data_IF_800938646571
#
_entry.id   IF_800938646571
#
_cell.length_a   1.000
_cell.length_b   1.000
_cell.length_c   1.000
_cell.angle_alpha   90.00
_cell.angle_beta   90.00
_cell.angle_gamma   90.00
#
_symmetry.space_group_name_H-M   'P 1'
#
loop_
_entity.id
_entity.type
_entity.pdbx_description
1 polymer ?
#
# COMPACT_ATOMS: atom_id res chain seq x y z
N UNK A 1 11.02 3.85 17.76
CA UNK A 1 11.02 2.73 16.78
C UNK A 1 10.81 1.51 16.71
N UNK A 2 9.69 0.73 16.42
CA UNK A 2 10.10 -0.96 16.60
C UNK A 2 10.92 -1.13 14.82
N UNK A 3 11.99 -1.98 15.84
CA UNK A 3 13.17 -2.77 14.27
C UNK A 3 12.72 -4.01 13.78
N UNK A 4 11.10 -4.48 14.10
CA UNK A 4 10.43 -5.15 13.97
C UNK A 4 9.21 -5.42 13.02
N UNK A 5 8.86 -4.08 12.73
CA UNK A 5 7.67 -3.55 12.06
C UNK A 5 7.55 -3.79 10.19
N UNK A 6 9.16 -3.90 9.89
CA UNK A 6 8.73 -3.88 8.27
C UNK A 6 8.06 -5.48 7.50
N UNK A 7 8.38 -6.50 8.27
CA UNK A 7 7.81 -7.78 7.45
C UNK A 7 6.45 -7.82 7.61
N UNK A 8 5.91 -7.11 8.84
CA UNK A 8 4.35 -6.93 9.19
C UNK A 8 3.73 -5.83 7.74
N UNK A 9 4.42 -4.61 7.64
CA UNK A 9 4.12 -3.65 6.82
C UNK A 9 4.00 -4.47 5.38
N UNK A 10 5.36 -5.04 4.94
CA UNK A 10 5.62 -5.78 3.52
C UNK A 10 4.01 -6.66 3.16
N UNK A 11 3.97 -7.07 4.33
CA UNK A 11 3.02 -8.66 4.29
C UNK A 11 1.63 -8.27 3.95
N UNK A 12 1.31 -7.22 4.67
CA UNK A 12 -0.20 -6.65 4.97
C UNK A 12 -0.31 -5.53 3.46
N UNK A 13 0.85 -5.04 3.31
CA UNK A 13 0.42 -4.20 1.93
C UNK A 13 0.54 -5.08 0.57
N UNK A 14 1.43 -6.13 0.56
CA UNK A 14 1.20 -7.19 -0.12
C UNK A 14 0.22 -7.58 -0.56
N UNK A 15 -0.52 -8.31 0.35
CA UNK A 15 -2.07 -8.96 0.71
C UNK A 15 -2.91 -8.24 0.00
N UNK A 16 -2.63 -6.72 0.76
CA UNK A 16 -4.01 -5.57 -0.11
C UNK A 16 -3.68 -5.42 -1.30
N UNK A 17 -2.64 -5.68 -1.83
CA UNK A 17 -1.82 -5.06 -3.38
C UNK A 17 -2.78 -6.80 -4.34
N UNK A 18 -2.55 -8.02 -3.59
CA UNK A 18 -2.75 -9.40 -4.32
C UNK A 18 -4.65 -9.45 -4.03
N UNK A 19 -5.20 -8.45 -3.60
CA UNK A 19 -6.42 -8.59 -3.47
C UNK A 19 -7.23 -7.58 -4.33
N UNK A 20 -6.29 -6.56 -4.51
CA UNK A 20 -7.14 -5.25 -5.51
C UNK A 20 -6.75 -5.75 -6.96
N UNK A 21 -5.85 -6.63 -7.06
CA UNK A 21 -5.27 -7.39 -8.85
C UNK A 21 -6.31 -8.00 -8.56
N UNK A 22 -6.92 -9.14 -7.55
CA UNK A 22 -7.53 -10.19 -7.79
C UNK A 22 -9.05 -9.78 -8.64
N UNK A 23 -9.65 -8.64 -7.70
CA UNK A 23 -10.73 -7.99 -8.27
C UNK A 23 -10.89 -7.89 -9.55
N UNK A 24 -9.26 -6.79 -9.79
CA UNK A 24 -9.32 -5.94 -10.84
C UNK A 24 -9.18 -6.92 -11.93
N UNK A 25 -8.74 -7.73 -11.82
CA UNK A 25 -8.34 -9.03 -13.37
C UNK A 25 -9.40 -9.90 -13.73
N UNK A 26 -10.36 -10.54 -12.87
CA UNK A 26 -11.71 -10.76 -12.57
C UNK A 26 -12.33 -10.18 -13.21
N UNK A 27 -13.05 -8.76 -12.92
CA UNK A 27 -13.80 -7.61 -13.49
C UNK A 27 -13.57 -7.45 -14.94
N UNK A 28 -12.34 -7.59 -15.08
CA UNK A 28 -11.80 -7.41 -16.65
C UNK A 28 -11.98 -8.96 -17.24
N UNK A 29 -12.04 -10.45 -16.90
CA UNK A 29 -12.67 -11.39 -17.51
C UNK A 29 -13.92 -11.14 -18.04
N UNK A 30 -14.91 -10.38 -17.05
CA UNK A 30 -16.42 -10.51 -17.27
C UNK A 30 -17.03 -9.24 -18.18
N UNK A 31 -16.10 -8.40 -18.34
CA UNK A 31 -16.08 -7.46 -19.76
C UNK A 31 -16.02 -7.86 -20.63
N UNK A 32 -14.76 -8.71 -20.57
CA UNK A 32 -13.75 -8.92 -22.15
C UNK A 32 -14.74 -9.96 -22.88
N UNK A 33 -15.89 -10.84 -22.31
CA UNK A 33 -16.03 -11.89 -23.15
C UNK A 33 -16.49 -11.24 -24.50
N UNK A 34 -16.22 -10.39 -24.86
CA UNK A 34 -17.17 -9.74 -26.38
C UNK A 34 -15.70 -9.49 -26.84
N UNK A 35 -14.49 -9.21 -26.70
CA UNK A 35 -13.17 -8.70 -27.42
C UNK A 35 -12.09 -10.12 -27.29
N UNK A 36 -12.11 -10.88 -27.71
CA UNK A 36 -11.26 -11.98 -27.67
C UNK A 36 -9.73 -12.08 -28.09
N UNK A 37 -9.02 -10.72 -27.23
CA UNK A 37 -7.75 -10.62 -26.78
C UNK A 37 -7.28 -9.48 -25.98
N UNK A 38 -7.86 -9.91 -25.03
CA UNK A 38 -7.34 -9.13 -23.45
C UNK A 38 -6.25 -10.12 -22.80
N UNK A 39 -7.28 -10.76 -21.84
CA UNK A 39 -6.74 -12.18 -20.59
C UNK A 39 -7.28 -13.03 -20.33
N UNK A 40 -6.85 -13.98 -20.41
CA UNK A 40 -7.04 -15.23 -19.83
C UNK A 40 -7.13 -15.42 -18.31
N UNK A 41 -8.06 -16.15 -18.10
CA UNK A 41 -8.29 -16.32 -16.43
C UNK A 41 -6.67 -17.55 -16.01
N UNK A 42 -6.46 -17.84 -16.63
CA UNK A 42 -4.86 -18.53 -16.47
C UNK A 42 -3.71 -17.38 -16.83
N UNK A 43 -3.76 -16.33 -17.33
CA UNK A 43 -3.07 -15.25 -17.00
C UNK A 43 -3.15 -14.86 -15.57
N UNK A 44 -4.57 -14.13 -15.23
CA UNK A 44 -4.73 -14.05 -14.06
C UNK A 44 -4.20 -15.06 -12.76
N UNK A 45 -3.87 -16.21 -13.36
CA UNK A 45 -3.44 -16.91 -11.99
C UNK A 45 -2.20 -17.24 -12.56
N UNK A 46 -1.81 -16.88 -13.12
CA UNK A 46 -0.25 -16.60 -13.50
C UNK A 46 0.19 -15.84 -12.56
N UNK A 47 -0.33 -14.27 -12.99
CA UNK A 47 0.33 -13.30 -12.10
C UNK A 47 -0.02 -13.07 -10.82
N UNK A 48 -0.82 -13.74 -10.32
CA UNK A 48 -0.69 -14.02 -8.60
C UNK A 48 0.35 -15.17 -8.86
N UNK A 49 0.33 -16.33 -8.74
CA UNK A 49 1.27 -17.17 -8.74
C UNK A 49 2.91 -16.59 -8.81
N UNK A 50 3.22 -15.87 -9.62
CA UNK A 50 4.47 -14.98 -10.08
C UNK A 50 4.88 -14.19 -8.86
N UNK A 51 3.51 -13.25 -8.54
CA UNK A 51 3.79 -12.44 -7.68
C UNK A 51 4.23 -13.42 -5.81
N UNK A 52 3.50 -14.06 -6.21
CA UNK A 52 3.10 -14.59 -4.79
C UNK A 52 4.63 -15.55 -4.23
N UNK A 53 5.06 -16.28 -5.88
CA UNK A 53 6.13 -16.82 -5.43
C UNK A 53 7.18 -15.92 -5.16
N UNK A 54 7.31 -14.60 -5.89
CA UNK A 54 8.76 -13.55 -5.14
C UNK A 54 8.49 -13.10 -3.64
N UNK A 55 7.28 -12.80 -3.41
CA UNK A 55 7.20 -11.98 -2.35
C UNK A 55 7.31 -13.23 -0.85
N UNK A 56 6.74 -14.76 -0.97
CA UNK A 56 7.31 -15.46 0.23
C UNK A 56 8.47 -16.61 -0.21
N UNK A 57 9.51 -15.65 -1.42
CA UNK A 57 10.12 -16.50 -1.14
C UNK A 57 11.02 -16.54 -0.11
N UNK A 58 12.12 -17.59 0.27
CA UNK A 58 12.94 -17.64 1.06
C UNK A 58 14.10 -16.53 1.56
N UNK A 59 14.27 -16.26 0.39
CA UNK A 59 15.43 -15.22 0.65
C UNK A 59 14.73 -13.59 1.27
N UNK A 60 13.68 -13.32 -0.04
CA UNK A 60 13.38 -12.07 0.58
C UNK A 60 12.41 -12.18 1.71
N UNK A 61 11.71 -13.02 2.79
CA UNK A 61 11.23 -12.90 3.47
C UNK A 61 12.55 -13.03 4.79
N UNK A 62 13.61 -13.84 4.72
CA UNK A 62 14.88 -13.57 5.61
C UNK A 62 15.11 -12.81 5.38
N UNK A 63 15.53 -11.52 4.71
CA UNK A 63 16.06 -10.23 4.56
C UNK A 63 15.14 -9.43 5.34
N UNK A 64 14.09 -9.28 4.96
CA UNK A 64 12.22 -8.43 4.96
C UNK A 64 12.85 -8.49 6.62
N UNK A 65 12.62 -9.69 7.61
CA UNK A 65 12.68 -10.12 8.94
C UNK A 65 14.29 -9.76 9.54
N UNK A 66 15.06 -9.35 9.11
CA UNK A 66 15.92 -8.90 9.64
C UNK A 66 15.50 -7.46 10.43
N UNK A 67 16.06 -7.18 11.94
CA UNK A 67 15.95 -6.03 12.26
C UNK A 67 16.55 -4.71 12.02
N UNK A 68 15.49 -4.18 11.49
CA UNK A 68 15.67 -2.79 10.50
C UNK A 68 14.84 -1.66 10.40
N UNK A 69 14.96 -0.82 10.40
CA UNK A 69 13.93 0.12 10.49
C UNK A 69 12.97 0.26 9.31
N UNK A 70 12.53 0.88 9.39
CA UNK A 70 10.96 1.17 8.33
C UNK A 70 11.42 1.85 7.07
N UNK A 71 11.29 1.01 6.04
CA UNK A 71 11.34 2.01 4.36
C UNK A 71 10.68 3.43 4.88
N UNK A 72 11.19 4.08 3.94
CA UNK A 72 10.32 5.66 3.40
C UNK A 72 9.45 4.97 2.74
N UNK A 73 8.60 5.87 2.41
CA UNK A 73 7.20 5.65 1.26
C UNK A 73 7.64 5.30 -0.12
N UNK A 74 8.79 6.22 -0.61
CA UNK A 74 9.63 6.22 -1.86
C UNK A 74 9.79 4.74 -2.21
N UNK A 75 10.99 4.16 -1.06
CA UNK A 75 11.18 2.81 -0.86
C UNK A 75 10.55 1.76 -1.16
N UNK A 76 9.49 2.15 0.01
CA UNK A 76 8.13 0.70 0.17
C UNK A 76 7.96 1.05 -1.02
N UNK A 77 6.94 1.73 -1.50
CA UNK A 77 6.48 2.02 -3.08
C UNK A 77 7.50 1.31 -4.42
N UNK A 78 8.31 1.75 -4.17
CA UNK A 78 9.15 0.87 -5.13
C UNK A 78 9.25 -0.51 -5.06
N UNK A 79 9.72 -0.76 -4.10
CA UNK A 79 9.61 -2.55 -3.54
C UNK A 79 7.96 -3.30 -3.76
N UNK A 80 7.14 -2.80 -4.01
CA UNK A 80 6.16 -2.89 -4.12
C UNK A 80 5.51 -3.12 -5.47
N UNK A 81 6.09 -2.07 -6.30
CA UNK A 81 5.72 -1.43 -7.82
C UNK A 81 6.68 -2.54 -8.61
N UNK A 82 7.88 -2.93 -8.06
CA UNK A 82 8.82 -4.16 -8.54
C UNK A 82 7.74 -5.49 -7.78
N UNK A 83 7.62 -5.59 -6.82
CA UNK A 83 6.69 -7.16 -7.38
C UNK A 83 5.65 -7.22 -7.81
N UNK A 84 4.77 -6.45 -8.04
CA UNK A 84 3.75 -6.41 -9.29
C UNK A 84 4.14 -6.47 -10.62
N UNK A 85 5.17 -5.82 -10.73
CA UNK A 85 6.37 -6.41 -12.34
C UNK A 85 6.83 -7.22 -12.47
N UNK A 86 7.02 -8.17 -11.39
CA UNK A 86 7.69 -9.57 -11.46
C UNK A 86 6.76 -10.35 -12.44
N UNK A 87 5.68 -10.35 -12.35
CA UNK A 87 4.87 -10.82 -13.05
C UNK A 87 4.67 -10.67 -14.80
N UNK A 88 3.13 -10.85 -15.77
CA UNK A 88 3.94 -10.50 -17.04
C UNK A 88 2.88 -9.10 -17.12
N UNK A 89 2.48 -8.87 -16.36
CA UNK A 89 1.78 -7.20 -15.97
C UNK A 89 1.97 -5.79 -16.20
N UNK A 90 2.16 -5.26 -16.35
CA UNK A 90 2.65 -4.07 -16.87
C UNK A 90 1.57 -2.70 -16.17
N UNK A 91 1.95 -2.38 -15.27
CA UNK A 91 1.05 -1.06 -14.79
C UNK A 91 1.51 -0.12 -14.86
N UNK A 92 1.22 0.93 -15.54
CA UNK A 92 1.57 2.40 -15.52
C UNK A 92 1.83 3.28 -14.01
N UNK A 93 2.32 4.43 -13.96
CA UNK A 93 2.89 4.54 -12.91
C UNK A 93 1.32 5.40 -12.68
N UNK A 94 0.57 6.25 -13.02
CA UNK A 94 -0.63 6.47 -12.39
C UNK A 94 -1.66 5.75 -11.70
N UNK A 95 -1.53 4.36 -12.35
CA UNK A 95 -2.26 3.14 -11.72
C UNK A 95 -1.37 2.47 -10.32
N UNK A 96 -0.03 2.73 -10.29
CA UNK A 96 0.59 2.39 -9.14
C UNK A 96 0.32 3.22 -8.06
N UNK A 97 0.49 4.58 -8.51
CA UNK A 97 0.13 5.88 -7.69
C UNK A 97 -1.22 4.76 -6.44
N UNK A 98 -2.59 5.11 -7.70
CA UNK A 98 -3.88 4.88 -6.97
C UNK A 98 -3.99 3.65 -6.28
N UNK A 99 -3.23 2.13 -6.53
CA UNK A 99 -2.93 1.21 -5.63
C UNK A 99 -1.76 1.46 -4.30
N UNK A 100 -1.40 2.30 -4.62
CA UNK A 100 -0.54 2.56 -3.36
C UNK A 100 -1.53 3.25 -2.29
N UNK A 101 -2.42 4.24 -2.62
CA UNK A 101 -3.07 5.15 -2.16
C UNK A 101 -4.23 4.30 -0.94
N UNK A 102 -4.68 3.68 -2.02
CA UNK A 102 -5.70 2.45 -1.65
C UNK A 102 -5.13 1.51 -1.02
N UNK A 103 -3.97 0.64 -0.84
CA UNK A 103 -2.93 -0.28 -0.13
C UNK A 103 -2.90 0.39 0.98
N UNK A 104 -2.88 1.58 0.96
CA UNK A 104 -2.29 2.12 2.40
C UNK A 104 -2.99 2.78 3.11
N UNK A 105 -4.46 2.81 2.44
CA UNK A 105 -5.48 3.36 3.44
C UNK A 105 -6.13 2.55 4.22
N UNK A 106 -6.46 1.25 3.03
CA UNK A 106 -7.11 0.68 3.66
C UNK A 106 -6.41 -0.57 4.60
N UNK A 107 -5.20 -0.61 4.60
CA UNK A 107 -4.17 -1.31 6.12
C UNK A 107 -4.33 -0.24 7.14
N UNK A 108 -4.05 0.88 6.78
CA UNK A 108 -4.38 2.18 7.66
C UNK A 108 -5.03 2.03 8.20
N UNK A 109 -6.72 2.06 8.07
CA UNK A 109 -7.63 1.85 8.07
C UNK A 109 -8.39 0.37 9.53
N UNK A 110 -7.34 -0.51 9.22
CA UNK A 110 -7.57 -2.06 9.98
C UNK A 110 -6.82 -2.26 11.31
N UNK A 111 -5.27 -1.31 10.75
CA UNK A 111 -4.82 -1.28 11.87
C UNK A 111 -5.32 0.21 12.85
N UNK A 112 -6.41 1.03 12.86
CA UNK A 112 -6.92 2.34 13.78
C UNK A 112 -7.95 1.37 14.53
N UNK A 113 -8.56 0.02 13.91
CA UNK A 113 -9.83 -0.32 14.43
C UNK A 113 -9.03 -2.12 14.97
N UNK A 114 -8.12 -2.19 15.33
CA UNK A 114 -7.11 -3.17 16.40
C UNK A 114 -7.33 -2.85 17.31
N UNK A 115 -7.82 -3.96 18.44
CA UNK A 115 -8.17 -3.60 19.52
C UNK A 115 -7.30 -4.16 20.18
N UNK A 116 -6.41 -4.93 20.28
CA UNK A 116 -5.12 -4.86 20.80
C UNK A 116 -3.79 -4.92 19.88
N UNK A 117 -2.72 -4.44 20.18
CA UNK A 117 -1.41 -4.93 20.02
C UNK A 117 -1.39 -6.16 19.12
N UNK A 118 -1.28 -6.83 20.00
CA UNK A 118 -1.11 -8.48 19.30
C UNK A 118 -2.13 -8.35 17.78
N UNK A 119 -3.20 -8.28 18.19
CA UNK A 119 -4.06 -8.85 16.99
C UNK A 119 -3.81 -8.23 15.97
N UNK A 120 -2.52 -6.97 15.95
CA UNK A 120 -1.72 -7.11 13.96
C UNK A 120 -1.49 -8.28 13.60
N UNK A 121 -1.18 -9.33 14.75
CA UNK A 121 -0.64 -10.65 13.89
C UNK A 121 -1.97 -11.39 12.85
N UNK A 122 -3.39 -10.99 13.55
CA UNK A 122 -4.39 -11.95 13.22
C UNK A 122 -4.57 -11.33 11.71
N UNK A 123 -4.58 -9.85 11.79
CA UNK A 123 -5.21 -8.75 10.45
C UNK A 123 -3.62 -9.96 9.17
N UNK A 124 -2.41 -9.98 9.82
CA UNK A 124 -1.29 -10.14 8.82
C UNK A 124 -1.51 -11.53 8.22
N UNK A 125 -2.23 -12.53 9.42
CA UNK A 125 -2.60 -13.93 9.20
C UNK A 125 -4.18 -14.27 8.45
N UNK A 126 -4.85 -13.28 8.95
CA UNK A 126 -5.87 -13.22 7.53
C UNK A 126 -5.43 -12.97 5.85
N UNK A 127 -4.38 -11.75 6.01
CA UNK A 127 -3.78 -11.29 4.95
C UNK A 127 -3.42 -12.66 4.22
N UNK A 128 -2.71 -13.20 4.92
CA UNK A 128 -1.70 -14.48 4.63
C UNK A 128 -2.41 -15.93 4.46
N UNK A 129 -3.61 -15.83 5.13
CA UNK A 129 -4.51 -17.01 4.66
C UNK A 129 -5.31 -16.38 3.46
N UNK A 130 -5.73 -15.45 3.04
CA UNK A 130 -6.96 -15.31 2.01
C UNK A 130 -5.35 -15.20 0.27
N UNK A 131 -4.30 -14.31 0.84
CA UNK A 131 -3.46 -14.97 -0.65
C UNK A 131 -2.77 -16.14 -0.52
N UNK A 132 -3.22 -17.22 0.19
CA UNK A 132 -3.26 -18.64 -0.09
C UNK A 132 -4.14 -19.12 -0.52
N UNK A 133 -5.20 -18.82 -0.17
CA UNK A 133 -6.75 -18.87 -0.53
C UNK A 133 -6.29 -18.58 -2.46
N UNK A 134 -6.07 -17.19 -2.88
CA UNK A 134 -5.48 -16.92 -4.11
C UNK A 134 -4.78 -18.00 -4.83
N UNK A 135 -3.92 -18.55 -4.39
CA UNK A 135 -2.95 -19.74 -4.84
C UNK A 135 -3.16 -21.08 -4.59
N UNK A 136 -4.33 -21.85 -4.16
CA UNK A 136 -4.61 -23.06 -3.55
C UNK A 136 -4.45 -24.00 -4.41
N UNK A 137 -4.72 -23.45 -5.70
CA UNK A 137 -3.97 -24.91 -6.98
C UNK A 137 -2.56 -25.27 -6.82
N UNK A 138 -1.91 -23.93 -6.51
CA UNK A 138 -0.49 -24.60 -6.62
C UNK A 138 -0.11 -24.82 -5.32
N UNK A 139 0.22 -25.76 -5.12
CA UNK A 139 0.63 -26.73 -3.68
C UNK A 139 2.47 -26.25 -3.47
N UNK A 140 2.92 -26.11 -4.47
CA UNK A 140 4.77 -25.05 -4.11
C UNK A 140 4.36 -23.82 -3.18
N UNK A 141 3.42 -23.02 -4.23
CA UNK A 141 3.53 -21.62 -3.18
C UNK A 141 3.17 -21.83 -2.17
N UNK A 142 1.73 -22.85 -1.87
CA UNK A 142 1.14 -22.82 -0.72
C UNK A 142 1.80 -23.19 0.73
N UNK A 143 3.09 -24.11 0.08
CA UNK A 143 4.26 -24.77 1.38
C UNK A 143 4.86 -23.09 1.41
N UNK A 144 5.63 -22.59 0.62
CA UNK A 144 6.24 -21.60 0.82
C UNK A 144 5.54 -20.35 1.43
N UNK A 145 3.91 -19.93 1.76
CA UNK A 145 3.82 -19.16 2.28
C UNK A 145 3.53 -19.75 3.75
N UNK A 146 3.13 -21.61 4.34
CA UNK A 146 3.33 -21.70 5.03
C UNK A 146 4.78 -21.93 5.70
N UNK A 147 5.81 -22.08 5.29
CA UNK A 147 7.35 -21.53 5.65
C UNK A 147 7.40 -19.82 5.93
N UNK A 148 7.02 -19.06 5.26
CA UNK A 148 6.37 -17.51 5.72
C UNK A 148 5.84 -17.42 6.70
N UNK A 149 4.84 -18.28 7.18
CA UNK A 149 3.98 -17.82 8.20
C UNK A 149 4.87 -18.42 9.64
N UNK A 150 5.59 -19.23 9.27
CA UNK A 150 6.35 -20.24 10.53
C UNK A 150 7.33 -19.41 10.87
N UNK A 151 7.92 -18.46 10.30
CA UNK A 151 8.88 -17.67 10.29
C UNK A 151 8.16 -16.30 11.09
N UNK A 152 7.02 -16.00 11.10
CA UNK A 152 6.87 -14.74 11.70
C UNK A 152 6.02 -15.44 12.90
N UNK A 153 5.39 -16.57 13.14
CA UNK A 153 5.45 -17.01 14.25
C UNK A 153 6.27 -17.30 15.35
N UNK A 154 7.20 -17.71 14.71
CA UNK A 154 8.37 -17.70 15.30
C UNK A 154 9.19 -16.72 16.19
N UNK A 155 9.26 -15.29 14.99
CA UNK A 155 9.59 -14.22 15.05
C UNK A 155 8.76 -13.39 16.47
N UNK A 156 7.76 -13.41 16.27
CA UNK A 156 6.67 -12.17 17.23
C UNK A 156 5.87 -13.06 18.15
N UNK A 157 6.11 -14.42 18.25
CA UNK A 157 5.54 -15.27 19.43
C UNK A 157 5.63 -14.64 20.56
N UNK A 158 7.53 -14.44 21.03
CA UNK A 158 7.84 -14.35 21.97
C UNK A 158 7.70 -12.82 22.69
N UNK A 159 7.35 -12.52 21.80
CA UNK A 159 7.17 -10.59 21.97
C UNK A 159 6.22 -10.11 23.24
N UNK A 160 6.00 -9.30 23.58
CA UNK A 160 5.40 -8.53 24.74
C UNK A 160 4.47 -7.82 24.27
N UNK A 161 3.22 -7.14 25.23
CA UNK A 161 1.85 -6.45 24.56
C UNK A 161 2.96 -5.39 24.55
N UNK A 162 3.73 -4.73 25.41
CA UNK A 162 4.50 -3.42 25.17
C UNK A 162 5.31 -3.32 23.58
N UNK A 163 5.94 -4.33 23.17
CA UNK A 163 6.49 -4.39 21.89
C UNK A 163 5.98 -4.30 21.15
N UNK A 164 4.92 -4.92 20.88
CA UNK A 164 3.37 -4.29 19.90
C UNK A 164 2.70 -3.84 20.07
N UNK A 165 2.67 -2.72 21.30
CA UNK A 165 2.48 -1.67 21.21
C UNK A 165 3.37 -0.76 20.24
N UNK A 166 4.95 -0.47 20.67
CA UNK A 166 5.49 -0.11 20.13
C UNK A 166 5.61 -0.41 18.33
N UNK A 167 5.36 -1.70 18.02
CA UNK A 167 4.96 -1.88 16.58
C UNK A 167 3.74 -1.00 15.80
N UNK A 168 2.64 -1.12 16.96
CA UNK A 168 1.35 -0.63 16.08
C UNK A 168 1.42 1.05 16.17
N UNK A 169 2.66 1.84 16.89
CA UNK A 169 2.58 3.15 17.21
C UNK A 169 3.43 3.05 16.00
N UNK A 170 4.45 2.25 15.46
CA UNK A 170 5.29 2.61 14.63
C UNK A 170 4.65 2.33 13.05
N UNK A 171 3.58 1.81 12.91
CA UNK A 171 2.46 1.61 11.80
C UNK A 171 1.81 2.77 11.81
N UNK A 172 1.59 3.36 12.78
CA UNK A 172 0.17 4.38 13.15
C UNK A 172 1.40 6.18 12.29
N UNK A 173 2.56 5.84 13.22
CA UNK A 173 3.35 7.19 12.51
C UNK A 173 3.65 6.70 11.43
N UNK A 174 3.73 6.13 10.51
CA UNK A 174 3.89 5.95 9.83
C UNK A 174 3.24 6.12 8.53
N UNK A 175 1.40 5.56 8.62
CA UNK A 175 0.42 6.36 7.93
C UNK A 175 0.09 7.72 8.70
N UNK A 176 0.97 8.21 9.20
CA UNK A 176 0.36 9.67 9.76
C UNK A 176 -0.02 10.38 8.45
N UNK A 177 -1.05 11.40 8.86
CA UNK A 177 -1.12 12.63 7.65
C UNK A 177 -1.53 12.33 6.52
N UNK A 178 -1.56 11.00 6.13
CA UNK A 178 -2.26 10.17 5.05
C UNK A 178 -3.59 9.98 5.14
N UNK A 179 -4.69 11.46 4.31
CA UNK A 179 -5.89 11.37 4.38
C UNK A 179 -6.80 11.41 2.99
N UNK A 180 -6.08 10.45 2.06
CA UNK A 180 -6.70 9.90 0.81
C UNK A 180 -8.27 9.46 0.43
N UNK A 181 -9.10 10.29 -0.44
CA UNK A 181 -10.31 9.80 -0.07
C UNK A 181 -10.17 8.27 -1.16
N UNK A 182 -11.25 7.10 -0.29
CA UNK A 182 -10.86 6.12 -1.29
C UNK A 182 -12.40 5.65 -1.54
N UNK A 183 -13.32 5.44 -2.26
CA UNK A 183 -14.27 5.58 -2.57
C UNK A 183 -15.09 4.27 -2.42
N UNK A 184 -14.76 3.09 -1.78
CA UNK A 184 -15.51 2.08 -0.87
C UNK A 184 -15.62 2.35 0.14
N UNK A 185 -14.49 3.09 0.74
CA UNK A 185 -14.45 3.88 2.48
C UNK A 185 -15.63 4.59 2.48
N UNK A 186 -15.74 5.27 1.50
CA UNK A 186 -17.24 6.86 1.68
C UNK A 186 -18.61 6.11 1.68
N UNK A 187 -18.33 4.81 0.81
CA UNK A 187 -19.70 3.82 0.56
C UNK A 187 -20.42 3.77 1.07
N UNK A 188 -19.27 3.15 1.94
CA UNK A 188 -19.46 2.41 3.58
C UNK A 188 -19.64 3.21 4.75
N UNK A 189 -19.39 4.81 4.33
CA UNK A 189 -19.47 5.23 5.64
C UNK A 189 -18.39 5.16 6.62
N UNK A 190 -17.23 4.12 6.36
CA UNK A 190 -16.08 4.25 7.10
C UNK A 190 -14.74 5.72 7.08
N UNK A 191 -15.43 6.79 6.06
CA UNK A 191 -14.78 7.40 5.95
C UNK A 191 -15.68 8.79 5.66
N UNK A 192 -15.12 10.26 6.15
CA UNK A 192 -15.53 11.34 5.96
C UNK A 192 -15.28 11.61 4.61
N UNK A 193 -15.90 12.95 3.97
CA UNK A 193 -15.39 13.73 2.77
C UNK A 193 -13.96 13.85 2.49
N UNK A 194 -13.59 14.97 4.24
CA UNK A 194 -12.25 14.91 4.03
C UNK A 194 -11.32 13.75 4.16
N UNK A 195 -11.69 12.97 4.05
CA UNK A 195 -10.78 11.60 4.20
C UNK A 195 -10.26 11.25 5.18
N UNK A 196 -10.95 11.72 6.44
CA UNK A 196 -10.49 11.13 7.96
C UNK A 196 -11.87 10.31 8.01
N UNK A 197 -10.92 8.64 9.34
CA UNK A 197 -11.98 8.03 9.50
C UNK A 197 -12.73 8.06 10.39
N UNK A 198 -14.42 7.47 9.88
CA UNK A 198 -15.08 7.25 11.15
C UNK A 198 -14.84 6.15 12.20
N UNK A 199 -14.39 5.99 13.28
CA UNK A 199 -14.09 5.13 14.51
C UNK A 199 -15.25 4.73 15.17
N UNK A 200 -15.51 3.48 15.14
CA UNK A 200 -16.63 2.95 15.86
C UNK A 200 -16.41 2.87 17.34
N UNK A 201 -17.20 3.22 18.13
CA UNK A 201 -17.00 3.63 19.57
C UNK A 201 -18.06 2.16 20.50
N UNK A 202 -18.27 1.73 19.34
CA UNK A 202 -19.30 0.67 20.16
C UNK A 202 -18.28 -0.86 19.48
N UNK A 203 -18.83 -1.76 19.82
CA UNK A 203 -18.53 -3.68 19.47
C UNK A 203 -18.21 -4.34 20.56
N UNK A 204 -17.29 -5.92 20.09
CA UNK A 204 -16.96 -6.76 20.73
C UNK A 204 -15.33 -6.12 21.37
N UNK A 205 -16.08 -6.12 22.71
CA UNK A 205 -14.56 -6.15 23.46
C UNK A 205 -13.52 -7.35 23.15
N UNK A 206 -12.25 -7.01 23.50
CA UNK A 206 -11.22 -8.23 23.33
C UNK A 206 -10.97 -9.22 23.88
N UNK A 207 -11.16 -10.58 23.56
CA UNK A 207 -11.54 -11.49 24.20
C UNK A 207 -10.38 -11.41 25.74
N UNK A 208 -10.80 -11.87 26.98
CA UNK A 208 -10.21 -11.72 28.54
C UNK A 208 -10.64 -10.36 29.04
N UNK A 209 -10.67 -9.48 28.30
CA UNK A 209 -11.75 -8.53 28.60
C UNK A 209 -12.84 -8.20 29.27
N UNK A 210 -13.48 -7.52 30.29
CA UNK A 210 -14.80 -7.27 30.68
C UNK A 210 -15.40 -6.52 30.00
N UNK A 211 -16.55 -6.37 29.91
CA UNK A 211 -17.46 -5.37 29.21
C UNK A 211 -17.36 -3.65 29.86
N UNK A 212 -16.86 -2.87 29.33
CA UNK A 212 -16.88 -1.78 30.37
C UNK A 212 -18.44 -1.21 30.93
N UNK A 213 -18.25 -0.42 31.92
CA UNK A 213 -19.46 0.29 32.69
C UNK A 213 -19.92 -0.52 33.89
N UNK A 214 -19.53 -1.95 34.40
CA UNK A 214 -19.64 -2.40 35.78
C UNK A 214 -18.78 -1.74 36.84
N UNK A 215 -19.19 -0.89 37.63
CA UNK A 215 -18.01 -0.24 39.02
C UNK A 215 -18.78 -1.39 40.02
N UNK A 216 -17.66 -1.37 40.87
CA UNK A 216 -17.35 -2.70 41.75
C UNK A 216 -16.62 -1.86 42.66
N UNK A 217 -17.45 -1.83 43.72
CA UNK A 217 -17.17 -0.91 45.39
C UNK A 217 -16.62 -2.41 46.46
N UNK A 218 -15.20 -2.77 47.05
CA UNK A 218 -14.63 -3.16 47.49
C UNK A 218 -14.17 -2.91 49.11
N UNK A 219 -14.98 -3.69 49.77
CA UNK A 219 -14.76 -3.22 51.21
C UNK A 219 -12.86 -3.22 51.85
N UNK A 220 -12.71 -3.16 52.93
CA UNK A 220 -11.54 -3.01 53.51
C UNK A 220 -10.96 -5.09 53.78
N UNK A 221 -11.80 -5.22 53.44
CA UNK A 221 -11.42 -7.22 53.81
C UNK A 221 -11.65 -7.84 52.31
N UNK A 222 -11.45 -6.50 50.76
CA UNK A 222 -11.50 -6.89 49.79
C UNK A 222 -13.19 -7.89 48.89
N UNK A 223 -13.94 -7.89 50.12
CA UNK A 223 -15.07 -8.44 49.76
C UNK A 223 -15.86 -7.34 48.52
N UNK A 224 -16.16 -7.73 47.93
CA UNK A 224 -17.97 -7.07 47.15
C UNK A 224 -18.80 -6.53 47.50
N UNK A 225 -18.97 -5.07 47.75
CA UNK A 225 -20.02 -4.42 48.85
C UNK A 225 -21.60 -3.69 47.95
N UNK A 226 -20.84 -3.58 46.54
CA UNK A 226 -21.65 -2.40 46.00
C UNK A 226 -21.08 -2.77 44.55
N UNK A 227 -22.36 -2.62 43.49
CA UNK A 227 -22.22 -2.40 41.98
C UNK A 227 -22.91 -1.18 41.38
N UNK A 228 -22.33 -0.54 40.39
CA UNK A 228 -23.00 0.34 39.92
C UNK A 228 -22.80 0.34 38.42
N UNK A 229 -23.64 0.97 37.74
CA UNK A 229 -23.43 0.78 36.08
C UNK A 229 -23.15 2.06 35.50
N UNK A 230 -22.55 2.28 35.00
CA UNK A 230 -22.28 3.79 33.91
C UNK A 230 -22.18 3.10 32.77
N UNK A 231 -23.53 4.37 32.51
CA UNK A 231 -23.65 4.45 30.21
C UNK A 231 -22.89 4.88 30.03
N UNK A 232 -22.20 3.70 29.35
CA UNK A 232 -21.04 4.17 28.50
C UNK A 232 -20.99 4.77 27.07
N UNK A 233 -22.29 5.32 26.89
CA UNK A 233 -23.00 5.35 25.10
C UNK A 233 -22.81 4.90 24.07
N UNK A 234 -21.57 3.68 24.48
CA UNK A 234 -21.77 2.62 23.32
C UNK A 234 -22.20 1.47 23.51
N UNK A 235 -22.57 0.93 22.57
CA UNK A 235 -22.89 -1.13 22.80
C UNK A 235 -21.79 -1.80 22.92
N UNK A 236 -21.61 -2.68 23.92
CA UNK A 236 -19.79 -3.60 23.97
C UNK A 236 -20.99 -4.67 24.33
N UNK A 237 -19.66 -5.64 23.90
CA UNK A 237 -19.96 -7.24 24.13
C UNK A 237 -18.74 -7.88 24.15
N UNK A 238 -19.22 -8.81 24.88
CA UNK A 238 -17.99 -9.87 24.81
C UNK A 238 -17.91 -10.86 23.97
N UNK A 239 -15.97 -11.03 23.48
CA UNK A 239 -15.58 -11.67 22.32
C UNK A 239 -16.20 -13.38 23.26
N UNK A 240 -16.95 -14.57 22.36
CA UNK A 240 -17.58 -15.96 22.59
C UNK A 240 -16.05 -16.33 22.23
N UNK A 241 -15.16 -16.24 21.63
CA UNK A 241 -14.57 -17.45 21.22
C UNK A 241 -12.79 -16.69 20.83
N UNK A 242 -11.91 -17.43 21.17
CA UNK A 242 -10.51 -16.93 21.19
C UNK A 242 -9.79 -17.27 19.78
N UNK A 243 -9.23 -16.11 19.77
CA UNK A 243 -8.38 -16.34 17.82
C UNK A 243 -7.30 -17.44 17.58
N UNK A 244 -7.28 -18.49 16.43
CA UNK A 244 -6.23 -18.95 16.57
C UNK A 244 -5.18 -17.81 15.82
N UNK A 245 -4.13 -17.71 16.97
CA UNK A 245 -2.50 -17.47 15.77
C UNK A 245 -1.82 -19.09 15.58
N UNK A 246 -2.24 -20.21 15.18
CA UNK A 246 -1.40 -21.17 14.80
C UNK A 246 -1.68 -20.99 12.84
N UNK A 247 -0.78 -21.27 12.22
CA UNK A 247 -0.59 -21.83 10.73
C UNK A 247 -2.05 -21.61 9.92
N UNK A 248 -2.91 -22.66 10.50
CA UNK A 248 -4.17 -22.70 10.25
C UNK A 248 -4.80 -22.33 11.37
N UNK A 249 -6.26 -21.65 11.29
CA UNK A 249 -7.71 -21.85 12.42
C UNK A 249 -8.53 -20.46 11.93
N UNK A 250 -9.48 -20.12 13.20
CA UNK A 250 -10.49 -19.43 13.02
C UNK A 250 -10.09 -17.96 13.81
N UNK A 251 -9.19 -17.00 12.75
CA UNK A 251 -9.23 -15.64 13.40
C UNK A 251 -10.05 -15.02 14.14
N UNK A 252 -11.13 -15.20 14.08
CA UNK A 252 -12.41 -14.15 14.93
C UNK A 252 -12.30 -12.91 14.78
N UNK A 253 -11.67 -12.18 13.33
CA UNK A 253 -11.57 -10.78 12.81
C UNK A 253 -12.19 -10.87 11.54
N UNK A 254 -12.81 -9.79 10.50
CA UNK A 254 -13.00 -9.75 9.63
C UNK A 254 -11.45 -8.88 9.12
N UNK A 255 -10.53 -8.32 10.10
CA UNK A 255 -9.42 -7.23 9.79
C UNK A 255 -8.73 -8.28 9.02
N UNK A 256 -7.98 -7.52 7.71
CA UNK A 256 -6.97 -8.23 6.97
C UNK A 256 -7.86 -8.99 6.03
N UNK A 257 -8.86 -9.48 6.37
CA UNK A 257 -10.06 -10.24 4.92
C UNK A 257 -10.29 -9.29 3.79
N UNK A 258 -9.94 -10.03 2.52
CA UNK A 258 -10.63 -9.24 1.37
C UNK A 258 -12.11 -8.43 1.26
N UNK A 259 -11.83 -7.02 1.75
CA UNK A 259 -13.34 -6.15 1.71
C UNK A 259 -13.43 -5.75 0.53
N UNK A 260 -12.80 -6.14 -0.77
CA UNK A 260 -13.36 -6.00 -2.30
C UNK A 260 -14.22 -7.23 -2.80
N UNK A 261 -14.15 -8.05 -2.07
CA UNK A 261 -14.96 -9.08 -2.94
C UNK A 261 -16.11 -9.16 -3.08
N UNK A 262 -16.94 -8.10 -2.41
CA UNK A 262 -18.04 -7.53 -2.47
C UNK A 262 -18.28 -6.31 -2.97
N UNK A 263 -17.50 -6.06 -3.53
CA UNK A 263 -17.38 -4.38 -3.84
C UNK A 263 -17.17 -4.43 -5.40
N UNK A 264 -18.23 -3.54 -6.30
CA UNK A 264 -18.07 -3.86 -7.91
C UNK A 264 -16.43 -3.02 -7.82
N UNK A 265 -15.65 -3.47 -8.87
CA UNK A 265 -14.92 -2.83 -9.29
C UNK A 265 -14.66 -1.26 -9.45
N UNK A 266 -15.80 -0.45 -9.66
CA UNK A 266 -16.29 1.02 -9.51
C UNK A 266 -16.22 1.42 -8.24
N UNK A 267 -16.34 0.90 -7.38
CA UNK A 267 -16.38 0.94 -5.68
C UNK A 267 -14.98 1.21 -5.55
N UNK A 268 -13.61 0.93 -6.50
CA UNK A 268 -12.59 0.48 -5.82
C UNK A 268 -11.75 1.91 -6.05
N UNK A 269 -11.97 3.18 -6.56
CA UNK A 269 -11.00 4.19 -6.66
C UNK A 269 -11.10 5.06 -5.68
N UNK A 270 -9.82 6.09 -6.05
CA UNK A 270 -9.84 6.93 -5.38
C UNK A 270 -10.29 8.50 -5.51
N UNK A 271 -11.03 9.36 -5.06
CA UNK A 271 -11.75 9.93 -5.47
C UNK A 271 -11.26 11.78 -5.39
N UNK A 272 -11.00 11.76 -7.05
CA UNK A 272 -10.67 13.49 -7.49
C UNK A 272 -8.76 12.90 -7.47
N UNK A 273 -7.81 13.78 -8.52
CA UNK A 273 -6.69 14.21 -8.01
C UNK A 273 -6.80 15.18 -6.64
N UNK A 274 -6.49 14.78 -5.77
CA UNK A 274 -5.70 15.71 -5.44
C UNK A 274 -4.46 15.77 -5.61
N UNK A 275 -3.87 17.18 -5.97
CA UNK A 275 -2.86 17.53 -6.52
C UNK A 275 -2.10 17.18 -5.29
N UNK A 276 -1.47 16.07 -4.72
CA UNK A 276 0.02 16.29 -4.02
C UNK A 276 1.11 17.30 -4.27
N UNK A 277 0.41 18.41 -3.74
CA UNK A 277 1.18 19.61 -3.11
C UNK A 277 1.37 19.23 -1.83
N UNK A 278 2.30 17.60 -1.42
CA UNK A 278 3.51 18.11 -0.29
C UNK A 278 4.03 19.29 -0.89
N UNK A 279 3.79 20.14 -0.18
CA UNK A 279 4.16 21.45 0.38
C UNK A 279 5.56 21.12 0.33
N UNK A 280 6.42 21.08 -0.55
CA UNK A 280 8.14 20.95 -0.51
C UNK A 280 8.67 21.68 0.71
N UNK A 281 8.58 21.29 1.91
CA UNK A 281 9.44 21.15 2.95
C UNK A 281 10.48 21.61 2.42
N UNK A 282 11.44 22.74 2.46
CA UNK A 282 12.94 22.72 2.03
C UNK A 282 13.71 21.84 2.77
N UNK A 283 14.31 20.46 1.60
CA UNK A 283 14.95 19.80 2.61
C UNK A 283 15.65 20.32 2.45
N UNK A 284 16.08 20.43 4.05
CA UNK A 284 18.06 20.69 4.12
C UNK A 284 18.44 19.54 3.35
N UNK A 285 19.40 20.38 2.65
CA UNK A 285 20.73 19.85 1.24
C UNK A 285 21.91 19.02 2.13
N UNK A 286 21.05 18.02 3.42
CA UNK A 286 22.38 17.09 4.13
C UNK A 286 21.55 15.74 3.53
N UNK A 287 22.58 15.34 3.44
CA UNK A 287 22.92 13.71 2.48
C UNK A 287 21.65 12.42 3.87
N UNK A 288 20.86 12.00 3.91
CA UNK A 288 20.04 11.47 4.72
C UNK A 288 21.00 10.34 5.16
N UNK A 289 21.42 10.23 6.34
CA UNK A 289 22.86 9.36 6.58
C UNK A 289 22.05 7.96 6.62
N UNK A 290 20.83 7.53 6.57
CA UNK A 290 19.82 6.41 6.33
C UNK A 290 19.95 5.83 5.00
N UNK A 291 19.77 7.09 3.91
CA UNK A 291 19.72 6.44 2.81
C UNK A 291 20.56 5.27 2.01
N UNK A 292 21.74 5.60 2.29
CA UNK A 292 22.27 4.33 1.70
C UNK A 292 22.27 3.24 2.51
N UNK A 293 21.96 3.24 3.23
CA UNK A 293 21.02 1.95 4.60
C UNK A 293 20.26 1.24 3.73
N UNK A 294 19.02 2.34 3.49
CA UNK A 294 18.29 2.19 2.72
C UNK A 294 18.42 1.31 0.85
N UNK A 295 19.16 1.98 0.32
CA UNK A 295 19.48 1.65 -0.81
C UNK A 295 20.32 0.67 -0.71
N UNK A 296 20.97 0.14 -0.05
CA UNK A 296 22.28 -1.27 0.04
C UNK A 296 20.72 -2.50 0.54
N UNK A 297 19.62 -2.15 1.23
CA UNK A 297 18.33 -2.88 1.46
C UNK A 297 17.95 -3.26 0.27
N UNK A 298 17.46 -2.18 -0.08
CA UNK A 298 16.93 -2.58 -1.36
C UNK A 298 17.79 -3.06 -2.76
N UNK A 299 18.68 -2.70 -2.68
CA UNK A 299 19.77 -3.43 -3.35
C UNK A 299 20.07 -5.37 -3.27
N UNK A 300 19.64 -5.47 -1.90
CA UNK A 300 19.54 -6.73 -1.72
C UNK A 300 18.45 -7.45 -2.09
N UNK A 301 17.10 -6.88 -1.48
CA UNK A 301 16.30 -7.39 -1.87
C UNK A 301 15.91 -7.58 -3.41
N UNK A 302 16.07 -7.00 -4.27
CA UNK A 302 16.34 -6.44 -5.28
C UNK A 302 16.86 -7.78 -6.30
N UNK A 303 18.08 -7.73 -5.36
CA UNK A 303 19.09 -9.27 -5.95
C UNK A 303 18.80 -10.25 -5.88
N UNK A 304 17.72 -10.61 -4.68
CA UNK A 304 17.26 -11.79 -4.12
C UNK A 304 16.20 -11.86 -5.53
N UNK A 305 15.18 -11.11 -5.95
CA UNK A 305 14.24 -10.95 -6.90
C UNK A 305 15.10 -11.17 -8.02
N UNK A 306 15.95 -12.68 -8.03
CA UNK A 306 16.39 -12.98 -8.89
C UNK A 306 15.66 -12.47 -10.36
N UNK A 307 15.60 -12.08 -11.47
CA UNK A 307 15.05 -11.94 -12.44
C UNK A 307 14.43 -13.47 -13.29
N UNK A 308 13.58 -13.83 -13.32
CA UNK A 308 12.91 -15.21 -13.91
C UNK A 308 13.78 -14.63 -15.43
N UNK A 309 14.22 -14.32 -15.94
CA UNK A 309 14.69 -14.17 -17.13
C UNK A 309 14.69 -14.86 -18.28
N UNK A 310 14.11 -15.88 -17.66
CA UNK A 310 13.58 -16.80 -19.14
C UNK A 310 12.29 -16.18 -19.81
N UNK A 311 11.44 -14.61 -19.12
CA UNK A 311 10.24 -14.41 -20.21
C UNK A 311 10.93 -12.91 -20.66
N UNK A 312 12.46 -12.90 -20.78
CA UNK A 312 13.04 -11.68 -21.12
C UNK A 312 13.00 -11.76 -22.65
N UNK A 313 12.09 -11.49 -23.36
CA UNK A 313 11.55 -10.96 -25.19
C UNK A 313 10.24 -11.06 -25.18
N UNK A 314 9.92 -9.83 -24.93
CA UNK A 314 8.71 -9.46 -25.76
C UNK A 314 7.29 -9.94 -25.30
N UNK A 315 6.50 -9.55 -24.75
CA UNK A 315 5.50 -10.07 -24.46
C UNK A 315 4.43 -9.31 -22.71
N UNK A 316 5.26 -8.48 -22.43
CA UNK A 316 4.56 -7.95 -21.20
C UNK A 316 3.60 -7.10 -21.29
N UNK A 317 2.04 -7.34 -21.09
CA UNK A 317 0.86 -6.82 -21.28
C UNK A 317 1.27 -5.65 -20.53
N UNK A 318 0.00 -4.46 -20.98
CA UNK A 318 -0.28 -3.18 -20.32
C UNK A 318 -1.25 -3.06 -20.02
N UNK A 319 -1.59 -2.81 -18.69
CA UNK A 319 -2.91 -3.17 -17.81
C UNK A 319 -3.09 -1.71 -17.30
N UNK A 320 -4.50 -0.93 -17.51
CA UNK A 320 -4.82 0.17 -16.73
C UNK A 320 -5.47 -0.94 -15.31
N UNK A 321 -5.71 -0.63 -14.45
CA UNK A 321 -6.39 -1.14 -13.71
C UNK A 321 -7.34 0.04 -13.21
N UNK A 322 -7.05 1.30 -13.62
CA UNK A 322 -8.23 2.00 -13.23
C UNK A 322 -8.54 3.16 -14.60
N UNK A 323 -10.16 2.98 -14.52
CA UNK A 323 -10.51 4.28 -15.67
C UNK A 323 -9.68 5.60 -15.92
N UNK A 324 -9.78 6.31 -16.95
CA UNK A 324 -9.06 7.55 -17.08
C UNK A 324 -10.67 8.15 -16.66
N UNK A 325 -10.68 9.44 -16.02
CA UNK A 325 -11.30 10.32 -15.33
C UNK A 325 -12.31 11.13 -16.68
N UNK A 326 -12.19 10.73 -17.53
CA UNK A 326 -12.96 11.45 -18.78
C UNK A 326 -13.98 10.09 -18.63
N UNK A 327 -14.30 8.93 -18.12
CA UNK A 327 -15.18 8.15 -18.27
C UNK A 327 -16.29 9.04 -16.73
N UNK A 328 -15.70 9.80 -16.11
CA UNK A 328 -16.07 9.99 -14.52
C UNK A 328 -16.70 11.57 -14.95
N UNK A 329 -16.73 12.46 -16.00
CA UNK A 329 -17.33 13.49 -16.45
C UNK A 329 -18.40 13.40 -17.35
N UNK A 330 -18.60 11.86 -18.37
CA UNK A 330 -19.68 11.89 -18.83
C UNK A 330 -20.76 11.50 -17.61
N UNK A 331 -20.71 10.97 -16.62
CA UNK A 331 -21.56 10.24 -15.77
C UNK A 331 -22.07 11.16 -14.84
N UNK A 332 -21.46 12.27 -14.64
CA UNK A 332 -21.24 13.72 -14.15
C UNK A 332 -22.49 14.84 -14.62
N UNK A 333 -22.29 14.48 -15.70
CA UNK A 333 -23.19 15.04 -16.55
C UNK A 333 -24.95 14.69 -16.82
N UNK A 334 -25.11 13.23 -16.39
CA UNK A 334 -26.24 12.75 -16.28
C UNK A 334 -26.71 13.08 -15.05
N UNK A 335 -26.38 13.13 -14.19
CA UNK A 335 -26.58 13.07 -13.05
C UNK A 335 -26.55 14.77 -11.82
N UNK A 336 -27.78 15.62 -12.52
CA UNK A 336 -27.24 16.88 -11.11
C UNK A 336 -27.53 18.15 -11.93
N UNK A 337 -28.57 18.51 -12.30
CA UNK A 337 -29.36 20.41 -12.09
C UNK A 337 -29.46 20.85 -10.84
N UNK A 338 -28.69 21.85 -10.55
CA UNK A 338 -28.57 22.58 -9.34
C UNK A 338 -27.11 22.46 -8.43
N UNK A 339 -26.52 22.98 -7.87
CA UNK A 339 -26.42 24.60 -7.74
C UNK A 339 -25.51 25.48 -8.39
N UNK A 340 -24.99 26.34 -8.51
CA UNK A 340 -23.91 27.39 -8.92
C UNK A 340 -23.22 27.68 -7.44
N UNK A 341 -21.91 27.53 -7.44
CA UNK A 341 -20.42 27.67 -6.69
C UNK A 341 -19.49 28.60 -7.88
N UNK A 342 -19.75 30.01 -7.62
CA UNK A 342 -18.89 30.93 -8.41
C UNK A 342 -17.55 30.30 -8.87
N UNK A 343 -16.89 29.57 -9.67
CA UNK A 343 -15.57 29.48 -9.22
C UNK A 343 -15.11 31.00 -10.69
N UNK A 344 -14.41 31.69 -9.99
CA UNK A 344 -13.76 32.34 -11.20
C UNK A 344 -12.40 31.81 -11.43
N UNK A 345 -12.39 31.92 -12.88
CA UNK A 345 -11.41 31.06 -13.70
C UNK A 345 -10.16 32.22 -13.82
N UNK A 346 -8.94 31.73 -12.90
CA UNK A 346 -7.85 32.71 -13.59
C UNK A 346 -7.02 32.20 -14.45
N UNK A 347 -7.15 32.45 -15.89
CA UNK A 347 -6.57 31.81 -16.53
C UNK A 347 -5.29 32.94 -16.96
N UNK A 348 -3.96 31.90 -16.13
CA UNK A 348 -2.80 32.34 -16.35
C UNK A 348 -1.89 32.28 -17.70
N UNK A 349 -2.89 33.05 -18.54
CA UNK A 349 -1.90 33.35 -20.18
C UNK A 349 -0.53 33.88 -20.27
N UNK A 350 -0.44 34.95 -19.31
CA UNK A 350 0.77 35.54 -19.40
C UNK A 350 1.92 35.49 -19.01
N UNK A 351 2.11 34.30 -18.43
CA UNK A 351 3.75 34.16 -17.94
C UNK A 351 4.64 33.62 -18.89
N UNK A 352 4.39 33.36 -20.49
CA UNK A 352 5.38 32.92 -20.79
C UNK A 352 5.73 34.07 -21.98
N UNK A 353 5.37 34.70 -21.93
CA UNK A 353 5.73 35.90 -22.77
C UNK A 353 7.29 36.72 -22.25
N UNK A 354 7.12 36.58 -21.24
CA UNK A 354 7.75 37.23 -20.39
C UNK A 354 9.49 36.32 -20.26
N UNK A 355 8.75 35.17 -19.99
CA UNK A 355 9.96 33.84 -20.06
C UNK A 355 10.68 33.98 -21.07
N UNK A 356 9.68 34.12 -22.05
CA UNK A 356 10.63 33.82 -23.71
C UNK A 356 11.12 34.94 -23.79
N UNK A 357 11.08 36.13 -23.38
CA UNK A 357 11.73 37.44 -23.70
C UNK A 357 13.40 37.40 -23.41
N UNK A 358 12.93 36.58 -21.89
CA UNK A 358 14.37 36.66 -20.89
C UNK A 358 15.20 35.88 -21.00
N UNK A 359 14.41 34.67 -21.56
CA UNK A 359 15.82 33.27 -22.24
C UNK A 359 15.99 34.17 -23.86
N UNK A 360 15.36 35.18 -24.79
CA UNK A 360 16.11 35.58 -25.48
C UNK A 360 17.31 36.47 -24.98
N UNK A 361 17.50 37.06 -24.08
CA UNK A 361 18.14 38.31 -24.11
C UNK A 361 19.85 37.40 -23.04
N UNK A 362 19.87 35.99 -22.69
CA UNK A 362 20.83 35.56 -22.45
C UNK A 362 21.46 34.81 -23.67
N UNK A 363 20.89 35.27 -25.03
CA UNK A 363 21.47 34.50 -26.16
C UNK A 363 22.23 35.28 -27.11
N UNK A 364 22.42 36.86 -26.68
CA UNK A 364 23.14 37.26 -27.56
C UNK A 364 24.26 38.34 -26.90
N UNK A 365 24.86 37.56 -26.42
CA UNK A 365 26.55 38.20 -26.08
C UNK A 365 27.54 37.27 -25.85
N UNK A 366 27.82 37.03 -27.11
CA UNK A 366 29.43 35.95 -27.09
C UNK A 366 29.78 35.84 -28.59
N UNK A 367 29.76 36.83 -29.75
CA UNK A 367 30.79 36.93 -30.70
C UNK A 367 32.06 37.69 -30.15
N UNK A 368 33.48 36.95 -29.90
CA UNK A 368 34.53 37.58 -31.36
C UNK A 368 35.92 37.43 -30.19
N UNK A 369 36.40 36.81 -30.22
CA UNK A 369 38.47 36.51 -30.80
C UNK A 369 38.48 35.15 -31.10
N UNK A 370 39.07 34.70 -32.25
CA UNK A 370 40.16 33.49 -32.05
C UNK A 370 41.34 33.98 -32.07
N UNK A 371 42.08 33.08 -31.27
CA UNK A 371 43.44 32.02 -32.31
C UNK A 371 43.16 30.91 -31.90
N UNK A 372 44.01 30.05 -32.73
CA UNK A 372 44.84 29.09 -32.78
C UNK A 372 44.13 27.36 -32.57
N UNK A 373 44.02 26.75 -34.14
CA UNK A 373 44.30 25.71 -34.91
C UNK A 373 45.67 24.92 -34.03
N UNK A 374 45.39 23.78 -33.18
CA UNK A 374 45.82 22.41 -32.78
C UNK A 374 45.27 21.40 -32.17
N UNK A 375 44.48 21.14 -32.94
CA UNK A 375 43.17 20.10 -32.83
C UNK A 375 42.99 18.93 -33.98
N UNK A 376 43.20 19.40 -35.04
CA UNK A 376 42.96 18.78 -36.37
C UNK A 376 43.71 17.56 -36.68
N UNK A 377 45.16 18.36 -36.36
CA UNK A 377 46.39 17.77 -36.51
C UNK A 377 46.54 16.58 -36.00
N UNK A 378 45.77 15.36 -35.08
CA UNK A 378 45.93 14.09 -34.18
C UNK A 378 44.84 13.37 -34.70
N UNK A 379 43.85 13.66 -35.22
CA UNK A 379 43.00 12.42 -36.36
C UNK A 379 43.77 11.76 -37.72
N UNK A 380 44.34 12.66 -38.28
CA UNK A 380 45.09 12.73 -39.81
C UNK A 380 46.35 11.65 -39.64
N UNK A 381 47.09 11.20 -38.58
CA UNK A 381 48.60 10.73 -38.23
C UNK A 381 48.23 8.91 -38.00
N UNK A 382 46.24 8.69 -37.66
CA UNK A 382 46.29 6.98 -37.36
C UNK A 382 45.63 6.71 -38.36
N UNK A 383 45.75 7.19 -39.77
CA UNK A 383 45.34 6.69 -40.75
C UNK A 383 46.42 5.63 -41.86
N UNK A 384 47.48 6.19 -41.67
CA UNK A 384 48.80 5.89 -42.16
C UNK A 384 50.25 5.15 -41.15
N UNK A 385 49.33 4.04 -41.00
CA UNK A 385 50.27 3.08 -40.79
C UNK A 385 50.32 1.23 -40.51
#
# INVERSE_FOLDING_TARGET
>A
MSLRTLPLLIINLGGEMLYILDQRLRARNESDEKIQKGWSEDDGKRVMNDIVGVMFCKGFMEESMQPQDMYSHRALRYVLTRLAHTSIMRLNSTSMDRMYDLMTMAFKYQIALCPRPRDLLLISFNHIDGVRELVKDNPRLVNLINEAQRLIIEMYTPLSDGEFQLIRQTLLAFFQDMHVRVSILLKENLQNADGSFVIPTSGPVPHGSEVPGLIRYFNSRGRLVRRREFVSGGSYTSIVRDASFDVSGDRVTRLGANMYSVSSAEDTHTSGSSKHTCKHQQVCDDPNPLAKAELDLLAKLMGQMEVWDSVCADGGMRVNLFPSDQEEDEERRLSGANEACGVVNIQAVKADAELTRIAAQFTDQDEAERPSDKGEDLLAMMDEL
#
